data_IF_831096705661
#
_entry.id   IF_831096705661
#
_cell.length_a   1.000
_cell.length_b   1.000
_cell.length_c   1.000
_cell.angle_alpha   90.00
_cell.angle_beta   90.00
_cell.angle_gamma   90.00
#
_symmetry.space_group_name_H-M   'P 1'
#
loop_
_entity.id
_entity.type
_entity.pdbx_description
1 polymer ?
#
# COMPACT_ATOMS: atom_id res chain seq x y z
N UNK A 1 -20.43 0.73 13.32
CA UNK A 1 -19.69 0.34 12.99
C UNK A 1 -19.21 -0.59 11.82
N UNK A 2 -19.41 -1.61 11.29
CA UNK A 2 -18.96 -2.70 10.55
C UNK A 2 -17.89 -3.35 10.77
N UNK A 3 -17.27 -3.78 10.94
CA UNK A 3 -15.20 -4.19 10.72
C UNK A 3 -15.39 -5.60 10.41
N UNK A 4 -14.23 -5.78 8.96
CA UNK A 4 -13.79 -6.49 8.46
C UNK A 4 -12.80 -7.19 9.29
N UNK A 5 -12.70 -8.59 9.69
CA UNK A 5 -12.31 -9.66 10.40
C UNK A 5 -11.29 -9.66 9.00
N UNK A 6 -9.76 -9.30 9.27
CA UNK A 6 -8.80 -9.56 8.46
C UNK A 6 -8.50 -11.04 8.00
N UNK A 7 -7.31 -10.63 7.25
CA UNK A 7 -6.55 -11.44 6.68
C UNK A 7 -6.10 -12.68 8.11
N UNK A 8 -6.03 -14.26 7.73
CA UNK A 8 -5.42 -14.55 9.44
C UNK A 8 -3.59 -14.67 9.23
N UNK A 9 -3.06 -13.28 9.55
CA UNK A 9 -1.69 -13.01 8.99
C UNK A 9 -1.72 -12.23 10.72
N UNK A 10 -0.29 -12.49 11.73
CA UNK A 10 -0.11 -12.01 12.72
C UNK A 10 0.09 -10.62 12.26
N UNK A 11 -0.03 -9.25 13.39
CA UNK A 11 -0.50 -7.80 13.16
C UNK A 11 -1.28 -7.17 12.36
N UNK A 12 -2.33 -7.76 11.24
CA UNK A 12 -3.34 -6.81 11.35
C UNK A 12 -4.20 -7.11 11.98
N UNK A 13 -4.77 -6.09 12.00
CA UNK A 13 -5.43 -5.00 13.02
C UNK A 13 -7.43 -5.16 12.12
N UNK A 14 -8.82 -5.61 12.72
CA UNK A 14 -9.60 -5.62 12.24
C UNK A 14 -9.78 -4.04 11.64
N UNK A 15 -9.90 -3.74 10.69
CA UNK A 15 -10.01 -2.64 9.93
C UNK A 15 -11.72 -2.27 9.32
N UNK A 16 -12.02 -0.82 9.99
CA UNK A 16 -13.38 -0.13 9.65
C UNK A 16 -13.63 -0.16 7.99
N UNK A 17 -14.72 -0.40 7.86
CA UNK A 17 -15.73 -0.49 6.29
C UNK A 17 -15.35 0.73 5.56
N UNK A 18 -14.89 1.88 6.61
CA UNK A 18 -14.80 3.01 5.97
C UNK A 18 -13.27 3.28 5.72
N UNK A 19 -12.06 2.86 6.32
CA UNK A 19 -10.67 2.58 6.08
C UNK A 19 -10.65 1.45 4.61
N UNK A 20 -11.21 0.38 4.73
CA UNK A 20 -10.94 -0.70 3.67
C UNK A 20 -11.45 0.20 2.43
N UNK A 21 -12.79 1.12 2.51
CA UNK A 21 -12.77 1.58 1.16
C UNK A 21 -12.49 2.93 0.70
N UNK A 22 -11.38 3.57 1.82
CA UNK A 22 -10.42 4.59 1.32
C UNK A 22 -9.24 3.80 0.69
N UNK A 23 -8.93 2.70 1.16
CA UNK A 23 -7.48 1.67 0.42
C UNK A 23 -8.28 1.46 -0.72
N UNK A 24 -8.96 0.90 -0.88
CA UNK A 24 -9.87 0.30 -2.63
C UNK A 24 -9.58 1.33 -3.43
N UNK A 25 -10.47 2.59 -2.49
CA UNK A 25 -10.18 4.00 -3.73
C UNK A 25 -8.93 4.08 -4.02
N UNK A 26 -7.93 4.39 -3.15
CA UNK A 26 -6.21 4.42 -3.16
C UNK A 26 -5.95 3.89 -4.35
N UNK A 27 -6.18 2.10 -4.16
CA UNK A 27 -5.89 1.29 -4.55
C UNK A 27 -6.32 1.04 -6.70
N UNK A 28 -7.32 1.96 -6.74
CA UNK A 28 -7.57 1.90 -8.14
C UNK A 28 -7.07 2.95 -8.24
N UNK A 29 -6.79 4.21 -7.67
CA UNK A 29 -5.99 5.46 -8.22
C UNK A 29 -4.51 4.68 -8.44
N UNK A 30 -4.01 3.71 -7.67
CA UNK A 30 -2.55 3.22 -7.92
C UNK A 30 -2.73 2.83 -9.07
N UNK A 31 -3.54 1.60 -9.32
CA UNK A 31 -3.82 0.87 -10.33
C UNK A 31 -3.24 2.03 -11.87
N UNK A 32 -4.59 2.84 -12.13
CA UNK A 32 -4.70 3.94 -12.84
C UNK A 32 -3.49 4.40 -13.50
N UNK A 33 -2.68 4.98 -12.22
CA UNK A 33 -1.04 4.86 -12.45
C UNK A 33 -0.07 4.21 -13.10
N UNK A 34 -0.03 3.24 -12.40
CA UNK A 34 0.79 2.57 -12.72
C UNK A 34 0.69 1.89 -14.69
N UNK A 35 -0.45 1.64 -14.67
CA UNK A 35 -0.87 1.66 -16.34
C UNK A 35 -0.35 2.39 -17.11
N UNK A 36 -0.84 4.05 -16.47
CA UNK A 36 0.37 4.82 -17.58
C UNK A 36 1.60 4.60 -17.60
N UNK A 37 2.20 4.39 -16.58
CA UNK A 37 3.72 4.22 -16.65
C UNK A 37 4.17 2.97 -17.11
N UNK A 38 3.06 2.30 -17.54
CA UNK A 38 3.82 0.58 -18.45
C UNK A 38 3.45 0.90 -19.65
N UNK A 39 2.65 1.74 -19.61
CA UNK A 39 2.40 2.08 -21.30
C UNK A 39 3.54 3.72 -21.25
N UNK A 40 3.81 4.11 -20.94
CA UNK A 40 5.28 5.09 -20.82
C UNK A 40 6.72 4.50 -20.83
N UNK A 41 6.64 3.62 -20.55
CA UNK A 41 7.69 2.62 -20.54
C UNK A 41 8.06 1.99 -22.06
N UNK A 42 7.27 2.09 -22.85
CA UNK A 42 6.95 1.38 -24.02
C UNK A 42 7.93 3.09 -24.93
N UNK A 43 7.93 3.90 -24.27
CA UNK A 43 8.82 5.04 -25.51
C UNK A 43 10.27 4.87 -25.08
N UNK A 44 10.77 5.01 -26.54
CA UNK A 44 12.41 4.58 -26.71
C UNK A 44 13.08 5.67 -26.44
N UNK A 45 12.29 6.98 -25.63
CA UNK A 45 13.19 8.02 -25.95
C UNK A 45 13.52 8.37 -24.48
N UNK A 46 12.69 8.07 -23.85
CA UNK A 46 12.67 7.78 -22.20
C UNK A 46 14.02 8.02 -21.77
N UNK A 47 14.57 8.74 -20.83
CA UNK A 47 15.50 8.40 -19.84
C UNK A 47 14.94 7.70 -18.77
N UNK A 48 15.81 6.45 -18.56
CA UNK A 48 15.23 5.25 -17.76
C UNK A 48 15.65 5.36 -16.46
N UNK A 49 16.41 6.32 -16.24
CA UNK A 49 17.41 6.74 -14.71
C UNK A 49 16.30 6.83 -14.17
N UNK A 50 15.52 8.37 -15.15
CA UNK A 50 14.70 9.12 -14.10
C UNK A 50 13.05 8.56 -14.03
N UNK A 51 13.11 7.68 -15.26
CA UNK A 51 11.68 6.44 -14.95
C UNK A 51 11.94 5.73 -14.02
N UNK A 52 12.58 5.19 -13.33
CA UNK A 52 12.89 3.74 -12.61
C UNK A 52 12.88 4.55 -10.94
N UNK A 53 13.17 6.29 -10.99
CA UNK A 53 13.04 6.78 -9.71
C UNK A 53 11.70 7.20 -9.37
N UNK A 54 10.98 7.93 -10.48
CA UNK A 54 9.54 7.95 -10.76
C UNK A 54 8.46 7.12 -10.37
N UNK A 55 8.79 6.02 -10.65
CA UNK A 55 8.03 4.94 -10.25
C UNK A 55 8.28 4.21 -8.86
N UNK A 56 9.24 3.69 -8.32
CA UNK A 56 9.26 3.26 -7.28
C UNK A 56 9.13 4.56 -6.49
N UNK A 57 9.06 5.78 -6.35
CA UNK A 57 8.21 6.91 -5.47
C UNK A 57 7.23 7.33 -5.80
N UNK A 58 6.75 6.42 -6.97
CA UNK A 58 5.20 6.52 -6.93
C UNK A 58 4.53 5.25 -5.92
N UNK A 59 4.70 4.18 -6.31
CA UNK A 59 4.78 2.81 -5.74
C UNK A 59 4.83 3.06 -4.17
N UNK A 60 6.17 3.49 -3.60
CA UNK A 60 6.53 4.03 -2.36
C UNK A 60 5.26 4.71 -1.56
N UNK A 61 4.74 6.05 -2.09
CA UNK A 61 3.68 6.91 -1.98
C UNK A 61 2.29 6.59 -1.34
N UNK A 62 2.09 5.61 -2.81
CA UNK A 62 0.96 5.04 -2.40
C UNK A 62 0.77 3.80 -0.85
N UNK A 63 2.07 3.20 -0.93
CA UNK A 63 2.32 2.66 0.20
C UNK A 63 2.42 3.07 1.37
N UNK A 64 2.87 4.04 1.44
CA UNK A 64 3.01 5.13 2.74
C UNK A 64 2.03 5.44 3.08
N UNK A 65 0.65 5.83 1.96
CA UNK A 65 -0.35 6.69 1.87
C UNK A 65 -1.43 5.60 2.77
N UNK A 66 -1.72 4.65 1.84
CA UNK A 66 -2.09 3.36 2.65
C UNK A 66 -1.99 2.88 3.74
N UNK A 67 -0.46 2.40 4.25
CA UNK A 67 0.17 2.44 5.90
C UNK A 67 -0.42 3.24 6.77
N UNK A 68 -0.67 4.83 6.08
CA UNK A 68 -1.50 5.85 7.01
C UNK A 68 -2.60 5.90 7.41
N UNK A 69 -3.64 4.57 6.32
CA UNK A 69 -5.21 4.60 6.86
C UNK A 69 -5.00 3.41 7.44
N UNK A 70 -4.16 2.44 7.31
CA UNK A 70 -4.91 0.80 7.92
C UNK A 70 -3.69 0.99 9.26
N UNK A 71 -2.36 2.05 9.23
CA UNK A 71 -2.40 2.00 10.83
C UNK A 71 -1.97 0.74 11.79
N UNK A 72 -0.98 -0.68 10.75
CA UNK A 72 -0.45 -1.55 10.90
C UNK A 72 0.66 -1.37 12.18
N UNK A 73 0.41 -2.24 13.21
CA UNK A 73 0.95 -2.29 14.29
C UNK A 73 2.10 -3.44 14.43
N UNK A 74 3.16 -3.69 15.45
CA UNK A 74 3.94 -4.49 15.57
C UNK A 74 2.78 -5.27 16.37
N UNK A 75 3.65 -6.75 15.56
CA UNK A 75 2.82 -7.91 16.05
C UNK A 75 3.28 -8.65 17.73
N UNK A 76 2.69 -9.20 18.47
CA UNK A 76 3.36 -9.16 19.73
C UNK A 76 4.28 -10.70 19.57
N UNK A 77 5.34 -10.97 20.08
CA UNK A 77 6.40 -12.00 19.86
C UNK A 77 6.04 -12.75 21.56
N UNK A 78 6.42 -14.18 21.67
CA UNK A 78 6.58 -14.99 23.04
C UNK A 78 7.32 -14.58 23.65
N UNK A 79 8.12 -13.96 23.40
CA UNK A 79 9.25 -13.18 24.29
C UNK A 79 8.91 -11.75 24.97
N UNK A 80 7.73 -11.01 24.23
CA UNK A 80 7.46 -9.92 25.27
C UNK A 80 6.57 -9.98 26.39
N UNK A 81 6.23 -11.63 26.68
CA UNK A 81 5.42 -11.96 27.82
C UNK A 81 6.11 -12.21 28.89
N UNK A 82 7.99 -12.40 28.83
CA UNK A 82 8.49 -12.99 29.95
C UNK A 82 9.68 -11.72 30.65
N UNK A 83 9.10 -10.66 30.26
CA UNK A 83 9.37 -9.45 31.30
C UNK A 83 8.77 -9.07 32.52
#
# INVERSE_FOLDING_TARGET
>A
MSQHNGLPVSGYRPQSTEAVDLVNRSKEIEERVLRFLDALKAERSLDMRWYSIGRTQIEQGFMAVNRSVFQPERGALPEDAEG
#
